data_IF_585667749444
#
_entry.id   IF_585667749444
#
_cell.length_a   1.000
_cell.length_b   1.000
_cell.length_c   1.000
_cell.angle_alpha   90.00
_cell.angle_beta   90.00
_cell.angle_gamma   90.00
#
_symmetry.space_group_name_H-M   'P 1'
#
loop_
_entity.id
_entity.type
_entity.pdbx_description
1 polymer ?
#
# COMPACT_ATOMS: atom_id res chain seq x y z
N UNK A 1 4.62 -29.53 -28.44
CA UNK A 1 3.30 -29.44 -27.74
C UNK A 1 3.86 -28.21 -26.17
N UNK A 2 2.77 -27.24 -26.25
CA UNK A 2 3.30 -26.14 -25.38
C UNK A 2 2.41 -26.08 -24.31
N UNK A 3 3.01 -26.54 -22.88
CA UNK A 3 2.19 -26.60 -22.06
C UNK A 3 1.43 -25.82 -21.34
N UNK A 4 1.57 -24.64 -21.89
CA UNK A 4 0.99 -23.29 -21.04
C UNK A 4 -0.86 -23.32 -21.64
N UNK A 5 -1.07 -23.71 -22.36
CA UNK A 5 -2.73 -23.68 -22.43
C UNK A 5 -3.48 -24.29 -21.32
N UNK A 6 -2.87 -24.94 -20.46
CA UNK A 6 -3.80 -25.92 -19.46
C UNK A 6 -4.18 -25.04 -18.36
N UNK A 7 -3.38 -24.08 -17.62
CA UNK A 7 -3.81 -23.72 -16.32
C UNK A 7 -4.74 -22.21 -16.05
N UNK A 8 -5.39 -22.11 -17.32
CA UNK A 8 -6.23 -20.92 -17.23
C UNK A 8 -8.04 -20.95 -16.67
N UNK A 9 -7.90 -22.06 -16.35
CA UNK A 9 -9.25 -22.80 -15.57
C UNK A 9 -9.40 -23.22 -14.58
N UNK A 10 -8.60 -22.66 -13.73
CA UNK A 10 -8.82 -23.15 -11.98
C UNK A 10 -8.68 -22.47 -11.17
N UNK A 11 -9.45 -21.28 -11.48
CA UNK A 11 -9.15 -19.72 -9.82
C UNK A 11 -10.50 -19.26 -9.79
N UNK A 12 -11.95 -19.81 -10.45
CA UNK A 12 -13.03 -19.69 -10.06
C UNK A 12 -13.45 -19.06 -8.53
N UNK A 13 -12.78 -19.85 -7.54
CA UNK A 13 -13.24 -19.79 -6.48
C UNK A 13 -11.90 -18.60 -5.69
N UNK A 14 -12.47 -17.49 -4.91
CA UNK A 14 -11.22 -16.63 -4.09
C UNK A 14 -10.72 -17.66 -2.73
N UNK A 15 -11.14 -18.95 -2.56
CA UNK A 15 -10.78 -19.83 -1.71
C UNK A 15 -9.61 -20.67 -1.94
N UNK A 16 -9.18 -20.68 -3.01
CA UNK A 16 -7.90 -21.54 -3.31
C UNK A 16 -6.90 -21.07 -3.05
N UNK A 17 -6.53 -19.75 -2.74
CA UNK A 17 -5.30 -19.26 -2.59
C UNK A 17 -4.49 -19.79 -1.37
N UNK A 18 -3.26 -20.07 -1.42
CA UNK A 18 -2.66 -20.70 -0.13
C UNK A 18 -2.07 -19.71 0.45
N UNK A 19 -2.18 -18.66 0.40
CA UNK A 19 -2.30 -17.73 1.19
C UNK A 19 -2.95 -17.05 1.01
N UNK A 20 -4.43 -17.38 1.64
CA UNK A 20 -5.28 -16.27 1.76
C UNK A 20 -5.01 -15.02 1.96
N UNK A 21 -5.78 -13.76 1.73
CA UNK A 21 -5.67 -12.38 2.22
C UNK A 21 -6.97 -12.84 3.52
N UNK A 22 -6.71 -12.72 4.78
CA UNK A 22 -7.78 -13.48 5.79
C UNK A 22 -8.94 -12.99 5.42
N UNK A 23 -9.86 -13.91 5.24
CA UNK A 23 -11.23 -13.38 4.65
C UNK A 23 -11.54 -12.54 5.40
N UNK A 24 -12.62 -11.21 4.80
CA UNK A 24 -12.90 -9.92 5.56
C UNK A 24 -13.76 -10.79 6.76
N UNK A 25 -13.23 -10.70 7.77
CA UNK A 25 -13.57 -10.54 8.86
C UNK A 25 -15.00 -9.24 9.63
N UNK A 26 -15.71 -9.90 9.70
CA UNK A 26 -16.75 -8.89 9.87
C UNK A 26 -16.04 -7.36 11.08
N UNK A 27 -15.58 -6.97 10.32
CA UNK A 27 -14.91 -5.76 10.61
C UNK A 27 -16.03 -4.44 11.15
N UNK A 28 -16.08 -5.04 12.11
CA UNK A 28 -17.39 -3.80 13.01
C UNK A 28 -17.06 -2.98 12.63
N UNK A 29 -17.85 -1.96 11.89
CA UNK A 29 -17.45 -0.26 11.55
C UNK A 29 -16.43 0.15 11.74
N UNK A 30 -14.71 -0.51 12.16
CA UNK A 30 -13.88 0.32 12.75
C UNK A 30 -14.03 1.69 11.65
N UNK A 31 -14.16 2.87 12.58
CA UNK A 31 -14.02 4.06 12.03
C UNK A 31 -12.56 4.40 11.57
N UNK A 32 -13.01 4.63 9.78
CA UNK A 32 -11.80 5.52 9.38
C UNK A 32 -10.46 6.30 10.63
N UNK A 33 -11.06 6.33 11.05
CA UNK A 33 -10.31 7.52 12.49
C UNK A 33 -9.41 6.41 13.60
N UNK A 34 -10.12 5.24 13.49
CA UNK A 34 -9.23 4.20 14.55
C UNK A 34 -7.75 3.45 13.79
N UNK A 35 -8.83 3.48 12.55
CA UNK A 35 -7.19 2.54 11.68
C UNK A 35 -6.18 3.51 11.47
N UNK A 36 -6.51 5.26 11.56
CA UNK A 36 -5.68 5.64 11.08
C UNK A 36 -4.96 6.24 12.27
N UNK A 37 -5.14 5.97 13.31
CA UNK A 37 -4.64 6.27 14.90
C UNK A 37 -3.80 5.19 15.04
N UNK A 38 -4.70 3.57 15.18
CA UNK A 38 -3.54 2.67 15.08
C UNK A 38 -2.26 2.28 14.79
N UNK A 39 -2.71 3.13 13.53
CA UNK A 39 -1.30 2.98 12.33
C UNK A 39 -0.50 3.94 12.59
N UNK A 40 -0.47 5.90 13.17
CA UNK A 40 0.41 6.45 14.01
C UNK A 40 0.46 6.09 15.63
N UNK A 41 0.22 4.88 15.78
CA UNK A 41 0.35 3.81 16.68
C UNK A 41 1.58 3.07 16.83
N UNK A 42 1.59 2.48 15.58
CA UNK A 42 2.65 1.80 14.90
C UNK A 42 4.15 2.36 14.32
N UNK A 43 3.33 3.55 13.77
CA UNK A 43 4.39 4.44 12.83
C UNK A 43 4.09 5.40 13.37
N UNK A 44 5.40 6.51 13.67
CA UNK A 44 5.35 7.66 13.30
C UNK A 44 5.22 8.40 12.29
N UNK A 45 5.33 9.63 12.29
CA UNK A 45 5.09 10.49 10.54
C UNK A 45 6.43 9.86 10.39
N UNK A 46 7.66 10.19 10.68
CA UNK A 46 8.66 10.04 9.88
C UNK A 46 9.22 8.70 9.47
N UNK A 47 8.85 7.62 10.22
CA UNK A 47 8.88 6.06 9.80
C UNK A 47 7.40 5.69 8.94
N UNK A 48 6.26 6.20 8.83
CA UNK A 48 5.78 6.27 7.69
C UNK A 48 6.09 6.98 6.64
N UNK A 49 6.97 7.86 6.60
CA UNK A 49 7.29 8.68 5.40
C UNK A 49 8.70 8.08 4.61
N UNK A 50 9.52 7.25 6.09
CA UNK A 50 10.59 6.43 5.27
C UNK A 50 10.14 5.01 4.84
N UNK A 51 9.20 4.58 5.47
CA UNK A 51 8.86 3.29 4.95
C UNK A 51 8.26 3.29 3.04
N UNK A 52 7.63 4.87 3.19
CA UNK A 52 6.70 5.18 1.98
C UNK A 52 7.90 5.22 0.88
N UNK A 53 8.95 5.84 1.39
CA UNK A 53 10.31 5.76 0.41
C UNK A 53 10.63 4.49 0.19
N UNK A 54 11.66 3.62 1.06
CA UNK A 54 12.06 2.97 0.66
C UNK A 54 11.18 2.16 -0.22
N UNK A 55 9.72 1.72 -0.58
CA UNK A 55 8.90 1.13 -1.32
C UNK A 55 9.26 1.37 -2.10
N UNK A 56 9.36 3.14 -2.37
CA UNK A 56 9.45 3.70 -3.73
C UNK A 56 10.71 4.06 -4.38
N UNK A 57 11.78 3.25 -3.70
CA UNK A 57 13.01 3.38 -4.14
C UNK A 57 13.43 1.35 -4.84
N UNK A 58 12.93 0.25 -4.25
CA UNK A 58 12.61 -0.30 -4.45
C UNK A 58 11.88 -0.41 -5.66
N UNK A 59 10.67 0.30 -5.78
CA UNK A 59 9.87 0.11 -7.39
C UNK A 59 10.73 0.60 -8.17
N UNK A 60 10.94 1.56 -8.23
CA UNK A 60 11.93 2.31 -9.33
C UNK A 60 13.43 1.42 -9.83
N UNK A 61 14.05 0.50 -8.53
CA UNK A 61 15.11 -0.07 -8.43
C UNK A 61 14.75 -1.75 -9.32
N UNK A 62 13.47 -1.71 -9.84
CA UNK A 62 12.86 -2.95 -10.24
C UNK A 62 13.43 -2.63 -11.83
N UNK A 63 14.04 -3.67 -12.33
CA UNK A 63 14.32 -3.68 -13.60
C UNK A 63 13.19 -3.30 -14.92
N UNK A 64 12.02 -3.54 -14.99
CA UNK A 64 10.46 -3.11 -15.55
C UNK A 64 10.39 -1.43 -15.27
N UNK A 65 11.22 -0.79 -14.54
CA UNK A 65 10.94 0.75 -14.28
C UNK A 65 12.61 1.42 -14.97
N UNK A 66 13.76 0.57 -14.88
CA UNK A 66 15.38 0.87 -15.17
C UNK A 66 14.62 2.29 -16.39
N UNK A 67 14.43 1.52 -17.42
CA UNK A 67 14.61 2.35 -18.79
C UNK A 67 13.35 3.12 -19.42
N UNK A 68 12.18 3.48 -18.09
CA UNK A 68 10.94 4.44 -18.07
C UNK A 68 11.35 5.36 -17.26
N UNK A 69 11.71 6.72 -17.76
CA UNK A 69 11.91 7.86 -17.40
C UNK A 69 10.40 8.80 -16.35
N UNK A 70 9.70 8.07 -17.92
CA UNK A 70 8.08 9.01 -17.56
C UNK A 70 7.89 8.09 -16.08
N UNK A 71 7.49 6.58 -16.11
CA UNK A 71 7.22 5.86 -14.90
C UNK A 71 7.83 6.31 -13.70
N UNK A 72 9.53 6.21 -13.87
CA UNK A 72 10.36 6.76 -12.63
C UNK A 72 9.88 8.56 -11.73
N UNK A 73 9.18 9.04 -12.85
CA UNK A 73 8.85 10.41 -12.20
C UNK A 73 7.49 10.22 -11.65
N UNK A 74 6.65 9.89 -12.24
CA UNK A 74 5.20 9.28 -12.23
C UNK A 74 5.45 8.99 -10.30
N UNK A 75 6.41 7.48 -10.10
CA UNK A 75 6.60 6.97 -9.00
C UNK A 75 6.93 8.13 -7.69
N UNK A 76 8.19 9.44 -8.20
CA UNK A 76 8.35 10.48 -7.50
C UNK A 76 6.88 11.48 -7.08
N UNK A 77 6.23 11.50 -8.38
CA UNK A 77 4.99 12.64 -7.72
C UNK A 77 4.39 12.23 -6.76
N UNK A 78 4.03 10.43 -7.21
CA UNK A 78 3.20 9.44 -5.95
C UNK A 78 3.77 9.64 -4.81
N UNK A 79 4.79 9.68 -4.43
CA UNK A 79 5.42 10.34 -3.37
C UNK A 79 5.14 10.97 -2.81
N UNK A 80 5.52 11.94 -3.47
CA UNK A 80 4.98 13.32 -2.91
C UNK A 80 3.56 13.67 -2.34
N UNK A 81 2.71 13.41 -2.90
CA UNK A 81 1.47 13.45 -2.97
C UNK A 81 1.13 12.56 -1.79
N UNK A 82 1.45 11.43 -1.67
CA UNK A 82 1.39 10.30 -0.60
C UNK A 82 1.75 11.01 0.83
N UNK A 83 3.19 11.40 0.45
CA UNK A 83 3.47 11.97 2.15
C UNK A 83 2.88 13.31 2.39
N UNK A 84 2.19 13.84 1.04
CA UNK A 84 1.29 15.18 1.77
C UNK A 84 0.34 14.86 2.76
N UNK A 85 -0.10 13.98 1.86
CA UNK A 85 -2.07 13.21 2.98
C UNK A 85 -1.27 12.32 3.76
N UNK A 86 -0.21 12.17 4.30
CA UNK A 86 0.31 11.48 5.41
C UNK A 86 0.49 12.47 6.30
N UNK A 87 0.89 13.63 6.16
CA UNK A 87 0.87 14.91 6.90
C UNK A 87 -0.17 15.32 7.38
N UNK A 88 -1.08 15.88 6.38
CA UNK A 88 -2.37 16.39 6.53
C UNK A 88 -3.20 15.14 7.56
N UNK A 89 -3.46 13.90 7.44
CA UNK A 89 -3.59 12.61 8.00
C UNK A 89 -3.47 13.12 9.34
N UNK A 90 -1.98 13.07 9.58
CA UNK A 90 -1.29 12.81 11.26
C UNK A 90 -1.82 14.07 12.11
N UNK A 91 -1.83 15.52 10.98
CA UNK A 91 -2.57 16.66 11.62
C UNK A 91 -3.84 16.61 11.78
N UNK A 92 -4.72 16.10 11.31
CA UNK A 92 -6.08 15.98 11.55
C UNK A 92 -6.76 14.68 13.07
N UNK A 93 -5.27 14.06 13.40
CA UNK A 93 -5.39 12.82 14.40
C UNK A 93 -5.32 14.04 15.57
N UNK A 94 -4.36 14.33 15.10
CA UNK A 94 -3.93 15.40 16.58
C UNK A 94 -4.27 17.04 17.04
N UNK A 95 -5.47 17.27 15.74
CA UNK A 95 -5.89 18.31 16.27
C UNK A 95 -7.33 18.39 16.99
N UNK A 96 -7.99 17.42 17.56
CA UNK A 96 -8.84 16.93 18.69
C UNK A 96 -8.66 16.31 20.07
N UNK A 97 -7.22 16.33 20.83
CA UNK A 97 -6.41 16.32 21.41
C UNK A 97 -6.65 17.76 22.74
N UNK A 98 -7.35 18.56 21.81
CA UNK A 98 -7.42 19.84 22.81
C UNK A 98 -8.87 20.20 22.62
#
# INVERSE_FOLDING_TARGET
>A
MNPFHQQTQQYQNPSDYPHGLPPAEKQGKTSSREVIREFFGYYDLNGAEETLWDLILAAIGSDNLNDDSLTRHNLLDFYDRVKSLLKAVYELCRYKEE
#
